data_IF_852116104626
#
_entry.id   IF_852116104626
#
_cell.length_a   1.000
_cell.length_b   1.000
_cell.length_c   1.000
_cell.angle_alpha   90.00
_cell.angle_beta   90.00
_cell.angle_gamma   90.00
#
_symmetry.space_group_name_H-M   'P 1'
#
loop_
_entity.id
_entity.type
_entity.pdbx_description
1 polymer ?
#
# COMPACT_ATOMS: atom_id res chain seq x y z
N UNK A 1 2.71 -10.95 2.61
CA UNK A 1 3.30 -9.84 2.76
C UNK A 1 2.44 -8.52 3.83
N UNK A 2 1.32 -8.66 3.02
CA UNK A 2 0.17 -7.57 3.89
C UNK A 2 -0.21 -7.92 4.95
N UNK A 3 -0.30 -9.10 5.13
CA UNK A 3 -0.33 -10.15 6.43
C UNK A 3 0.15 -9.73 7.93
N UNK A 4 1.75 -9.61 7.46
CA UNK A 4 2.85 -9.16 8.27
C UNK A 4 2.60 -8.09 8.70
N UNK A 5 2.90 -6.89 7.77
CA UNK A 5 2.63 -5.63 7.73
C UNK A 5 1.36 -5.11 8.80
N UNK A 6 0.10 -5.66 8.59
CA UNK A 6 -1.35 -5.65 9.32
C UNK A 6 -0.82 -5.96 11.03
N UNK A 7 -0.24 -7.04 10.75
CA UNK A 7 0.39 -7.42 12.41
C UNK A 7 1.02 -6.50 13.25
N UNK A 8 2.10 -6.10 12.40
CA UNK A 8 3.19 -4.95 12.90
C UNK A 8 1.97 -3.74 13.33
N UNK A 9 1.01 -3.13 12.80
CA UNK A 9 0.37 -1.98 12.78
C UNK A 9 -1.21 -2.38 13.61
N UNK A 10 -1.30 -3.75 13.82
CA UNK A 10 -2.38 -4.09 14.55
C UNK A 10 -2.24 -3.48 16.06
N UNK A 11 -1.11 -3.17 16.88
CA UNK A 11 -0.95 -2.59 18.41
C UNK A 11 -1.38 -1.16 18.30
N UNK A 12 -1.29 -0.35 17.39
CA UNK A 12 -1.47 1.30 16.38
C UNK A 12 -2.44 1.00 16.17
N UNK A 13 -3.29 0.42 15.35
CA UNK A 13 -4.83 0.91 14.59
C UNK A 13 -5.80 0.03 15.05
N UNK A 14 -5.78 -1.08 15.54
CA UNK A 14 -6.70 -1.23 16.59
C UNK A 14 -6.95 -2.48 15.09
N UNK A 15 -6.82 -2.93 14.21
CA UNK A 15 -6.62 -3.89 13.07
C UNK A 15 -6.75 -5.18 13.93
N UNK A 16 -7.96 -6.25 13.89
CA UNK A 16 -8.37 -7.35 14.26
C UNK A 16 -8.22 -8.29 13.16
N UNK A 17 -8.37 -9.87 13.54
CA UNK A 17 -7.97 -10.93 12.64
C UNK A 17 -9.83 -11.45 12.60
N UNK A 18 -10.06 -11.72 12.06
CA UNK A 18 -11.60 -11.94 11.04
C UNK A 18 -11.30 -13.84 11.65
N UNK A 19 -12.69 -13.78 11.30
CA UNK A 19 -12.70 -15.66 12.05
C UNK A 19 -12.01 -16.51 10.95
N UNK A 20 -11.38 -16.55 10.23
CA UNK A 20 -10.36 -17.38 9.33
C UNK A 20 -9.16 -17.39 9.63
N UNK A 21 -8.58 -16.35 10.85
CA UNK A 21 -7.35 -16.37 11.51
C UNK A 21 -6.39 -15.28 10.85
N UNK A 22 -6.89 -14.67 10.04
CA UNK A 22 -6.24 -13.46 8.62
C UNK A 22 -7.13 -11.87 9.21
N UNK A 23 -5.93 -11.27 8.92
CA UNK A 23 -6.51 -9.59 8.67
C UNK A 23 -7.41 -9.55 7.52
N UNK A 24 -8.51 -8.84 7.63
CA UNK A 24 -9.45 -8.22 6.67
C UNK A 24 -8.23 -7.87 5.22
N UNK A 25 -9.17 -8.16 4.40
CA UNK A 25 -9.14 -7.21 3.00
C UNK A 25 -8.24 -5.68 3.24
N UNK A 26 -7.13 -5.46 2.32
CA UNK A 26 -6.62 -3.71 2.22
C UNK A 26 -7.86 -2.89 1.63
N UNK A 27 -8.45 -2.27 2.26
CA UNK A 27 -9.58 -1.47 1.59
C UNK A 27 -9.17 -0.63 0.60
N UNK A 28 -9.90 -0.67 -0.24
CA UNK A 28 -9.37 0.18 -2.07
C UNK A 28 -8.24 -0.81 -2.71
N UNK A 29 -7.75 -1.50 -2.05
CA UNK A 29 -6.17 -1.77 -2.72
C UNK A 29 -6.50 -2.25 -4.43
N UNK A 30 -8.26 -2.73 -4.93
CA UNK A 30 -8.31 -2.45 -6.00
C UNK A 30 -8.18 -1.65 -6.88
N UNK A 31 -9.00 -0.55 -6.46
CA UNK A 31 -9.13 0.93 -7.16
C UNK A 31 -7.15 1.00 -7.34
N UNK A 32 -6.46 0.42 -6.95
CA UNK A 32 -4.79 0.60 -7.54
C UNK A 32 -4.36 -0.06 -8.72
N UNK A 33 -5.47 -0.53 -9.18
CA UNK A 33 -5.24 -1.27 -10.28
C UNK A 33 -5.95 -1.04 -11.47
N UNK A 34 -7.26 -0.21 -11.21
CA UNK A 34 -8.18 0.38 -11.96
C UNK A 34 -8.14 1.85 -12.55
N UNK A 35 -7.95 2.64 -11.38
CA UNK A 35 -7.37 4.18 -11.40
C UNK A 35 -6.23 4.35 -12.19
N UNK A 36 -5.92 4.98 -13.20
CA UNK A 36 -4.98 5.10 -14.32
C UNK A 36 -4.50 6.76 -13.40
N UNK A 37 -4.61 7.06 -12.31
CA UNK A 37 -3.83 7.87 -11.73
C UNK A 37 -2.79 7.35 -10.12
N UNK A 38 -3.51 6.22 -10.22
CA UNK A 38 -2.52 4.98 -8.55
C UNK A 38 -1.03 4.72 -9.86
N UNK A 39 -0.31 4.45 -9.26
CA UNK A 39 0.94 3.77 -9.51
C UNK A 39 1.92 3.13 -8.75
N UNK A 40 1.53 1.86 -8.58
CA UNK A 40 2.50 1.49 -7.48
C UNK A 40 3.96 0.77 -8.21
N UNK A 41 5.22 1.03 -7.42
CA UNK A 41 6.17 0.82 -7.55
C UNK A 41 7.09 -0.30 -6.75
N UNK A 42 7.66 -1.01 -7.20
CA UNK A 42 8.52 -2.32 -6.73
C UNK A 42 9.89 -2.00 -6.50
N UNK A 43 10.34 -1.69 -5.45
CA UNK A 43 11.62 -1.66 -5.07
C UNK A 43 12.30 -2.77 -5.43
N UNK A 44 13.78 -2.98 -6.17
CA UNK A 44 14.07 -3.77 -6.05
C UNK A 44 16.18 -3.70 -5.34
N UNK A 45 16.43 -4.76 -4.45
CA UNK A 45 18.03 -4.33 -4.13
C UNK A 45 18.19 -5.96 -4.31
N UNK A 46 19.59 -6.01 -4.94
CA UNK A 46 20.41 -7.01 -5.14
C UNK A 46 19.43 -7.75 -6.19
N UNK A 47 18.94 -7.51 -6.97
CA UNK A 47 17.73 -7.95 -8.01
C UNK A 47 16.66 -8.86 -6.90
N UNK A 48 16.41 -8.46 -5.76
CA UNK A 48 15.54 -9.39 -4.47
C UNK A 48 14.27 -7.97 -4.46
N UNK A 49 13.10 -8.09 -4.66
CA UNK A 49 11.81 -7.70 -4.06
C UNK A 49 12.14 -6.35 -2.66
N UNK A 50 12.36 -5.49 -2.44
CA UNK A 50 12.35 -5.19 -0.89
C UNK A 50 11.37 -3.97 -0.57
N UNK A 51 11.05 -3.83 -1.53
CA UNK A 51 10.23 -2.30 -1.12
C UNK A 51 9.01 -2.39 -1.86
N UNK A 52 7.67 -1.89 -1.41
CA UNK A 52 6.64 -1.57 -2.37
C UNK A 52 6.38 0.05 -2.06
N UNK A 53 6.00 0.76 -2.94
CA UNK A 53 5.22 2.15 -2.91
C UNK A 53 4.16 2.34 -3.44
N UNK A 54 3.36 3.00 -3.05
CA UNK A 54 1.59 3.02 -3.35
C UNK A 54 2.03 4.56 -3.91
N UNK A 55 1.70 5.20 -5.32
CA UNK A 55 2.10 6.66 -5.49
C UNK A 55 0.59 6.62 -6.09
N UNK A 56 0.42 8.08 -5.99
CA UNK A 56 -1.26 8.40 -7.02
C UNK A 56 -0.08 10.23 -7.42
N UNK A 57 -0.70 10.21 -8.52
CA UNK A 57 -0.99 11.51 -9.47
C UNK A 57 -2.21 12.30 -8.70
N UNK A 58 -1.81 13.31 -8.33
CA UNK A 58 -2.58 14.62 -8.34
C UNK A 58 -2.66 15.69 -9.18
N UNK A 59 -3.79 16.27 -9.69
CA UNK A 59 -4.18 17.03 -10.53
C UNK A 59 -5.08 18.09 -9.72
N UNK A 60 -4.64 19.43 -9.18
CA UNK A 60 -5.05 20.12 -8.72
C UNK A 60 -4.97 21.59 -9.08
N UNK A 61 -5.96 22.07 -9.80
CA UNK A 61 -5.93 23.56 -10.72
C UNK A 61 -4.50 23.70 -12.08
N UNK A 62 -3.60 24.28 -11.41
CA UNK A 62 -2.62 24.08 -12.50
C UNK A 62 -1.40 23.53 -11.45
N UNK A 63 -1.69 22.70 -10.61
CA UNK A 63 -0.50 21.65 -9.79
C UNK A 63 -0.50 20.61 -10.10
N UNK A 64 0.83 20.02 -10.65
CA UNK A 64 0.42 18.45 -10.75
C UNK A 64 1.73 18.40 -10.20
N UNK A 65 1.67 16.98 -9.18
CA UNK A 65 2.34 16.46 -8.28
C UNK A 65 2.15 15.13 -8.05
N UNK A 66 2.84 14.34 -7.45
CA UNK A 66 2.81 12.83 -7.12
C UNK A 66 3.01 12.80 -5.26
N UNK A 67 2.06 11.91 -4.68
CA UNK A 67 2.25 11.86 -3.03
C UNK A 67 2.26 10.16 -3.43
N UNK A 68 3.02 10.06 -2.40
CA UNK A 68 3.14 8.63 -1.52
C UNK A 68 1.81 7.92 -0.74
N UNK A 69 0.81 7.63 -0.81
CA UNK A 69 -0.10 7.06 -0.34
C UNK A 69 0.29 6.08 0.92
N UNK A 70 0.66 5.04 0.59
CA UNK A 70 1.61 4.00 1.11
C UNK A 70 2.89 3.60 0.83
N UNK A 71 3.64 3.35 2.02
CA UNK A 71 5.14 2.56 1.66
C UNK A 71 5.39 1.26 2.45
N UNK A 72 5.77 0.26 1.72
CA UNK A 72 6.07 -1.03 2.84
C UNK A 72 7.32 -1.54 2.16
N UNK A 73 8.14 -1.93 3.54
CA UNK A 73 9.21 -2.97 3.43
C UNK A 73 9.27 -3.94 3.96
N UNK A 74 9.90 -4.58 2.81
CA UNK A 74 9.79 -6.33 3.43
C UNK A 74 10.57 -6.86 3.70
#
# INVERSE_FOLDING_TARGET
MMQYYFNDFSELNGADIVGDGRFGEYPYLDHYWEEKVKHPFILKYEDKYAELAFVRKIEQGNKLYYSITEFFVM
#
